data_IF_355004991713
#
_entry.id   IF_355004991713
#
_cell.length_a   1.000
_cell.length_b   1.000
_cell.length_c   1.000
_cell.angle_alpha   90.00
_cell.angle_beta   90.00
_cell.angle_gamma   90.00
#
_symmetry.space_group_name_H-M   'P 1'
#
loop_
_entity.id
_entity.type
_entity.pdbx_description
1 polymer ?
#
# COMPACT_ATOMS: atom_id res chain seq x y z
N UNK A 1 1.13 48.09 -37.43
CA UNK A 1 -0.29 48.03 -37.71
C UNK A 1 -0.63 46.69 -37.17
N UNK A 2 0.22 45.95 -36.88
CA UNK A 2 -0.17 44.38 -36.01
C UNK A 2 -0.25 44.24 -34.68
N UNK A 3 0.31 45.35 -34.18
CA UNK A 3 -0.02 45.49 -32.52
C UNK A 3 -1.55 45.93 -31.90
N UNK A 4 -2.38 46.19 -32.45
CA UNK A 4 -3.57 46.56 -33.10
C UNK A 4 -4.26 45.71 -32.84
N UNK A 5 -4.26 44.43 -33.10
CA UNK A 5 -4.65 42.98 -33.19
C UNK A 5 -5.06 42.12 -32.01
N UNK A 6 -4.14 42.19 -30.80
CA UNK A 6 -3.69 41.36 -30.01
C UNK A 6 -4.06 42.34 -28.75
N UNK A 7 -4.84 41.38 -27.69
CA UNK A 7 -5.09 41.99 -26.34
C UNK A 7 -4.14 42.32 -25.64
N UNK A 8 -3.56 43.11 -25.06
CA UNK A 8 -2.68 43.41 -23.76
C UNK A 8 -3.36 42.66 -22.98
N UNK A 9 -3.23 41.71 -22.57
CA UNK A 9 -3.46 41.47 -20.94
C UNK A 9 -2.40 41.56 -20.03
N UNK A 10 -3.05 42.32 -19.36
CA UNK A 10 -2.39 43.36 -17.77
C UNK A 10 -1.91 42.46 -16.82
N UNK A 11 -1.24 41.18 -16.80
CA UNK A 11 -0.38 40.53 -16.01
C UNK A 11 0.29 39.79 -16.98
N UNK A 12 1.70 40.00 -16.47
CA UNK A 12 2.90 39.50 -16.81
C UNK A 12 3.29 37.86 -16.45
N UNK A 13 3.26 37.29 -17.15
CA UNK A 13 3.63 35.93 -17.08
C UNK A 13 4.42 35.76 -18.57
N UNK A 14 5.56 35.34 -18.07
CA UNK A 14 6.47 35.66 -19.48
C UNK A 14 6.42 34.95 -20.44
N UNK A 15 5.28 33.82 -20.80
CA UNK A 15 4.92 33.05 -21.86
C UNK A 15 3.37 32.99 -22.70
N UNK A 16 2.80 33.19 -22.02
CA UNK A 16 1.48 34.07 -22.59
C UNK A 16 1.50 34.15 -24.21
N UNK A 17 0.58 33.16 -24.73
CA UNK A 17 0.81 33.47 -26.26
C UNK A 17 -0.21 34.65 -26.38
N UNK A 18 -0.08 35.23 -27.30
CA UNK A 18 -0.63 36.52 -27.71
C UNK A 18 -2.35 36.18 -28.19
N UNK A 19 -3.26 36.99 -27.25
CA UNK A 19 -4.49 36.48 -27.64
C UNK A 19 -4.92 37.53 -28.75
N UNK A 20 -5.41 36.79 -29.80
CA UNK A 20 -5.92 37.82 -31.02
C UNK A 20 -7.09 38.74 -30.60
N UNK A 21 -7.64 39.51 -30.86
CA UNK A 21 -8.84 40.54 -30.45
C UNK A 21 -9.75 40.63 -31.71
N UNK A 22 -10.35 39.18 -31.63
CA UNK A 22 -11.53 39.09 -32.79
C UNK A 22 -12.58 40.02 -33.17
N UNK A 23 -12.70 40.62 -32.00
CA UNK A 23 -13.62 41.77 -32.85
C UNK A 23 -13.16 42.91 -33.53
N UNK A 24 -11.66 43.22 -33.55
CA UNK A 24 -10.91 44.17 -34.28
C UNK A 24 -11.08 43.05 -35.37
N UNK A 25 -10.18 41.88 -35.72
CA UNK A 25 -10.37 41.42 -36.61
C UNK A 25 -11.49 41.27 -37.63
N UNK A 26 -12.47 40.68 -37.15
CA UNK A 26 -13.81 41.14 -37.55
C UNK A 26 -14.05 42.32 -38.20
N UNK A 27 -13.88 43.33 -37.73
CA UNK A 27 -14.23 44.64 -38.05
C UNK A 27 -13.55 45.19 -38.69
N UNK A 28 -12.24 45.13 -38.89
CA UNK A 28 -11.53 45.36 -40.18
C UNK A 28 -11.51 44.15 -41.57
N UNK A 29 -11.78 43.10 -41.45
CA UNK A 29 -12.23 42.29 -42.11
C UNK A 29 -13.72 42.81 -43.41
N UNK A 30 -14.73 42.68 -42.80
CA UNK A 30 -15.85 43.78 -42.53
C UNK A 30 -15.64 45.00 -43.51
N UNK A 31 -14.73 46.15 -42.94
CA UNK A 31 -14.55 47.36 -43.06
C UNK A 31 -13.27 47.08 -44.84
N UNK A 32 -12.74 45.91 -44.57
CA UNK A 32 -12.11 45.33 -46.30
C UNK A 32 -12.97 45.19 -47.11
N UNK A 33 -13.87 44.40 -46.91
CA UNK A 33 -14.84 43.97 -47.67
C UNK A 33 -15.68 44.97 -48.20
N UNK A 34 -16.34 45.89 -47.42
CA UNK A 34 -17.41 46.98 -47.62
C UNK A 34 -16.48 47.96 -48.84
N UNK A 35 -14.72 48.27 -48.46
CA UNK A 35 -14.09 49.02 -49.52
C UNK A 35 -13.75 48.25 -50.57
N UNK A 36 -13.76 47.24 -50.82
CA UNK A 36 -13.74 46.57 -52.51
C UNK A 36 -15.02 46.90 -53.09
N UNK A 37 -16.04 46.71 -52.20
CA UNK A 37 -17.51 47.08 -53.06
C UNK A 37 -17.58 48.25 -53.19
N UNK A 38 -17.32 49.32 -52.49
CA UNK A 38 -17.34 50.81 -52.77
C UNK A 38 -16.18 51.48 -53.93
N UNK A 39 -15.06 50.54 -54.07
CA UNK A 39 -14.41 50.71 -55.22
C UNK A 39 -14.86 50.54 -56.25
N UNK A 40 -15.40 48.96 -56.16
CA UNK A 40 -16.27 48.59 -57.43
C UNK A 40 -16.69 49.10 -58.06
N UNK A 41 -17.96 49.73 -57.52
CA UNK A 41 -19.05 50.63 -57.81
C UNK A 41 -18.47 51.78 -58.31
N UNK A 42 -17.65 52.34 -57.60
CA UNK A 42 -16.99 53.76 -58.17
C UNK A 42 -16.64 53.54 -59.44
N UNK A 43 -15.54 52.47 -59.45
CA UNK A 43 -14.86 52.08 -61.24
C UNK A 43 -15.71 51.92 -62.30
N UNK A 44 -17.28 51.38 -61.46
CA UNK A 44 -18.35 50.92 -62.54
C UNK A 44 -18.86 52.29 -63.18
N UNK A 45 -19.39 53.44 -62.22
CA UNK A 45 -19.77 54.51 -62.59
C UNK A 45 -18.81 55.05 -63.53
N UNK A 46 -17.23 55.31 -63.05
CA UNK A 46 -16.59 56.12 -64.00
C UNK A 46 -16.57 55.36 -65.14
N UNK A 47 -16.49 54.23 -65.53
CA UNK A 47 -16.67 53.79 -66.85
C UNK A 47 -17.84 53.73 -67.82
N UNK A 48 -18.78 53.65 -66.82
CA UNK A 48 -20.68 54.04 -67.86
C UNK A 48 -20.99 55.15 -68.31
N UNK A 49 -19.87 56.34 -67.34
CA UNK A 49 -20.44 57.87 -67.74
C UNK A 49 -20.28 58.57 -69.05
N UNK A 50 -20.97 58.81 -69.72
CA UNK A 50 -22.14 59.33 -69.47
C UNK A 50 -23.41 58.36 -70.12
N UNK A 51 -24.23 57.98 -69.58
CA UNK A 51 -25.29 56.91 -69.51
C UNK A 51 -26.06 57.30 -71.09
N UNK A 52 -26.47 57.29 -71.83
CA UNK A 52 -27.39 57.94 -72.96
C UNK A 52 -28.61 57.12 -72.94
N UNK A 53 -29.04 55.96 -72.48
CA UNK A 53 -30.87 54.62 -72.29
C UNK A 53 -30.52 54.05 -70.93
N UNK A 54 -31.43 54.44 -70.17
CA UNK A 54 -31.84 53.62 -68.92
C UNK A 54 -32.87 52.30 -69.80
N UNK A 55 -32.18 51.28 -70.42
CA UNK A 55 -32.66 50.29 -70.81
C UNK A 55 -32.35 48.78 -69.69
N UNK A 56 -33.41 48.06 -69.63
CA UNK A 56 -33.38 46.60 -68.64
C UNK A 56 -32.80 45.47 -69.37
N UNK A 57 -32.51 45.29 -70.68
CA UNK A 57 -31.20 44.80 -71.19
C UNK A 57 -29.47 44.66 -70.80
N UNK A 58 -29.25 46.19 -70.60
CA UNK A 58 -27.95 46.62 -69.79
C UNK A 58 -27.75 46.35 -68.40
N UNK A 59 -29.06 46.33 -67.89
CA UNK A 59 -29.21 46.56 -66.48
C UNK A 59 -29.17 44.98 -66.21
N UNK A 60 -29.13 43.64 -67.14
CA UNK A 60 -28.41 42.34 -67.61
C UNK A 60 -27.39 42.15 -67.43
N UNK A 61 -26.69 42.95 -68.39
CA UNK A 61 -25.10 43.16 -68.51
C UNK A 61 -24.34 43.57 -67.30
N UNK A 62 -24.85 44.57 -66.87
CA UNK A 62 -24.39 44.70 -65.48
C UNK A 62 -24.49 43.90 -64.27
N UNK A 63 -25.63 42.99 -64.27
CA UNK A 63 -24.90 42.35 -63.19
C UNK A 63 -24.37 40.73 -63.30
N UNK A 64 -23.92 40.89 -64.64
CA UNK A 64 -23.43 39.36 -65.20
C UNK A 64 -21.67 39.76 -64.85
N UNK A 65 -21.17 41.42 -64.54
CA UNK A 65 -19.86 41.62 -64.35
C UNK A 65 -19.86 41.52 -62.73
N UNK A 66 -20.66 41.29 -61.74
CA UNK A 66 -20.62 40.85 -60.39
C UNK A 66 -20.51 39.53 -60.57
N UNK A 67 -20.78 38.58 -61.26
CA UNK A 67 -20.45 37.23 -61.07
C UNK A 67 -19.03 36.77 -60.59
N UNK A 68 -18.02 37.52 -61.51
CA UNK A 68 -16.58 37.60 -60.97
C UNK A 68 -16.43 37.46 -59.39
N UNK A 69 -16.94 38.49 -59.10
CA UNK A 69 -16.64 39.15 -57.86
C UNK A 69 -17.39 37.91 -56.75
N UNK A 70 -18.71 37.62 -57.27
CA UNK A 70 -19.33 36.56 -56.18
C UNK A 70 -19.06 35.57 -56.37
N UNK A 71 -18.06 35.21 -57.75
CA UNK A 71 -16.85 33.91 -57.65
C UNK A 71 -15.87 33.92 -56.94
N UNK A 72 -15.19 35.22 -56.82
CA UNK A 72 -14.07 35.06 -55.84
C UNK A 72 -14.48 34.87 -54.36
N UNK A 73 -15.78 36.06 -53.94
CA UNK A 73 -16.04 35.87 -52.65
C UNK A 73 -16.65 34.51 -52.28
N UNK A 74 -17.02 33.62 -53.14
CA UNK A 74 -17.55 32.28 -52.88
C UNK A 74 -16.52 31.37 -52.36
N UNK A 75 -15.26 31.68 -53.73
CA UNK A 75 -13.98 31.08 -53.50
C UNK A 75 -13.36 31.20 -52.13
N UNK A 76 -13.32 32.60 -51.49
CA UNK A 76 -12.62 33.25 -50.20
C UNK A 76 -13.18 32.17 -49.26
N UNK A 77 -14.40 32.53 -49.43
CA UNK A 77 -15.58 31.85 -48.08
C UNK A 77 -15.32 30.17 -47.89
N UNK A 78 -15.10 29.68 -49.01
CA UNK A 78 -14.55 28.36 -49.16
C UNK A 78 -13.03 27.86 -48.32
N UNK A 79 -12.10 28.64 -49.29
CA UNK A 79 -11.09 28.84 -48.35
C UNK A 79 -10.90 29.03 -47.19
N UNK A 80 -12.00 30.41 -46.58
CA UNK A 80 -12.01 30.10 -45.37
C UNK A 80 -12.52 28.76 -44.28
N UNK A 81 -13.49 28.58 -44.86
CA UNK A 81 -14.46 27.01 -44.43
C UNK A 81 -13.16 26.02 -44.25
N UNK A 82 -12.58 25.72 -45.09
CA UNK A 82 -11.15 24.90 -45.94
C UNK A 82 -10.09 25.13 -44.35
N UNK A 83 -9.83 26.01 -44.34
CA UNK A 83 -8.78 26.72 -42.76
C UNK A 83 -9.73 26.14 -41.99
N UNK A 84 -10.18 26.81 -41.66
CA UNK A 84 -11.44 26.19 -40.27
C UNK A 84 -11.34 24.78 -39.85
N UNK A 85 -11.89 24.06 -41.34
CA UNK A 85 -11.76 22.62 -40.74
C UNK A 85 -10.24 22.04 -40.61
N UNK A 86 -8.67 22.85 -41.14
CA UNK A 86 -8.14 22.25 -40.72
C UNK A 86 -7.37 22.64 -39.23
N UNK A 87 -7.86 23.59 -38.82
CA UNK A 87 -7.73 24.54 -37.23
C UNK A 87 -8.53 23.34 -36.46
N UNK A 88 -9.94 23.22 -36.73
CA UNK A 88 -10.54 22.27 -36.05
C UNK A 88 -10.28 20.90 -36.08
N UNK A 89 -9.73 20.03 -36.91
CA UNK A 89 -8.90 18.91 -37.05
C UNK A 89 -7.55 18.62 -36.28
N UNK A 90 -6.83 19.87 -35.86
CA UNK A 90 -6.01 19.59 -35.24
C UNK A 90 -6.09 20.33 -33.83
N UNK A 91 -7.28 21.27 -33.32
CA UNK A 91 -7.76 21.34 -31.88
C UNK A 91 -7.99 19.82 -31.64
N UNK A 92 -8.65 19.25 -32.32
CA UNK A 92 -9.27 17.87 -32.04
C UNK A 92 -8.25 17.15 -31.71
N UNK A 93 -7.11 16.97 -32.48
CA UNK A 93 -6.13 16.27 -32.35
C UNK A 93 -4.81 16.67 -31.19
N UNK A 94 -4.80 17.55 -30.73
CA UNK A 94 -4.14 17.85 -29.54
C UNK A 94 -5.61 17.83 -28.37
N UNK A 95 -6.70 18.24 -28.11
CA UNK A 95 -7.56 17.53 -27.22
C UNK A 95 -8.09 16.14 -26.81
N UNK A 96 -7.57 15.29 -27.84
CA UNK A 96 -7.34 13.98 -27.75
C UNK A 96 -6.09 13.34 -27.43
N UNK A 97 -4.74 14.13 -27.83
CA UNK A 97 -3.81 13.97 -26.75
C UNK A 97 -3.99 14.20 -25.42
N UNK A 98 -4.29 15.14 -25.28
CA UNK A 98 -4.46 15.97 -23.61
C UNK A 98 -5.27 15.28 -22.89
N UNK A 99 -6.36 14.57 -23.25
CA UNK A 99 -7.33 13.20 -22.83
C UNK A 99 -6.88 12.47 -22.31
N UNK A 100 -5.79 11.83 -23.73
CA UNK A 100 -5.21 10.55 -23.26
C UNK A 100 -4.12 10.34 -22.11
N UNK A 101 -3.23 11.81 -22.36
CA UNK A 101 -2.21 12.03 -20.88
C UNK A 101 -2.86 12.46 -19.62
N UNK A 102 -4.18 13.02 -19.55
CA UNK A 102 -5.22 12.83 -18.43
C UNK A 102 -5.10 11.43 -17.77
N UNK A 103 -5.67 10.71 -19.11
CA UNK A 103 -6.40 9.55 -18.48
C UNK A 103 -5.17 8.70 -17.42
N UNK A 104 -3.99 8.35 -18.26
CA UNK A 104 -3.05 7.77 -17.62
C UNK A 104 -2.64 8.41 -16.53
N UNK A 105 -2.43 10.02 -16.42
CA UNK A 105 -2.31 10.21 -14.62
C UNK A 105 -3.18 9.88 -13.96
N UNK A 106 -4.72 10.39 -14.33
CA UNK A 106 -5.42 9.45 -13.42
C UNK A 106 -5.83 8.12 -12.84
N UNK A 107 -5.11 7.77 -13.84
CA UNK A 107 -4.84 6.11 -13.93
C UNK A 107 -3.86 5.75 -12.76
N UNK A 108 -2.77 7.05 -12.76
CA UNK A 108 -1.69 6.49 -11.67
C UNK A 108 -1.92 6.90 -10.75
N UNK A 109 -2.64 7.91 -10.55
CA UNK A 109 -3.69 8.88 -9.33
C UNK A 109 -4.28 7.82 -8.45
N UNK A 110 -5.20 7.18 -9.37
CA UNK A 110 -5.94 6.17 -8.73
C UNK A 110 -5.16 5.05 -7.66
N UNK A 111 -3.96 4.27 -8.66
CA UNK A 111 -3.19 3.32 -8.20
C UNK A 111 -2.36 3.74 -6.77
N UNK A 112 -1.76 4.70 -6.44
CA UNK A 112 -1.17 5.71 -5.59
C UNK A 112 -2.13 5.87 -4.02
N UNK A 113 -3.63 6.50 -4.68
CA UNK A 113 -4.51 6.78 -3.92
C UNK A 113 -5.02 5.24 -3.48
N UNK A 114 -5.11 4.25 -3.85
CA UNK A 114 -5.50 3.04 -3.25
C UNK A 114 -4.43 2.33 -2.36
N UNK A 115 -3.26 2.76 -2.95
CA UNK A 115 -1.83 2.28 -2.31
C UNK A 115 -2.16 3.45 -0.38
N UNK A 116 -2.40 4.68 -0.52
CA UNK A 116 -2.35 5.18 0.20
C UNK A 116 -3.61 5.13 1.62
N UNK A 117 -4.29 4.53 0.90
CA UNK A 117 -5.81 3.94 1.53
C UNK A 117 -5.29 2.79 2.71
N UNK A 118 -4.89 1.65 1.93
CA UNK A 118 -4.72 0.69 2.05
C UNK A 118 -3.18 1.14 3.21
N UNK A 119 -2.28 1.52 2.80
CA UNK A 119 -0.87 1.75 4.32
C UNK A 119 -1.98 3.09 5.73
N UNK A 120 -2.80 3.88 5.52
CA UNK A 120 -2.86 4.42 6.29
C UNK A 120 -4.51 3.59 6.98
N UNK A 121 -5.08 2.44 6.65
CA UNK A 121 -6.22 1.60 7.39
C UNK A 121 -5.02 0.84 8.03
N UNK A 122 -3.78 0.09 7.67
CA UNK A 122 -3.06 -0.70 8.39
C UNK A 122 -2.23 0.19 9.55
N UNK A 123 -1.95 1.09 9.15
CA UNK A 123 -1.21 2.34 10.57
C UNK A 123 -2.24 2.18 11.31
N UNK A 124 -3.77 2.49 11.15
CA UNK A 124 -4.58 2.40 12.17
C UNK A 124 -4.80 0.99 12.99
N UNK A 125 -5.42 0.00 11.87
CA UNK A 125 -5.15 -1.26 12.67
C UNK A 125 -3.90 -1.47 13.69
N UNK A 126 -3.09 -1.18 12.75
CA UNK A 126 -1.87 -1.52 14.01
C UNK A 126 -1.70 -0.76 15.29
N UNK A 127 -2.32 0.37 15.53
CA UNK A 127 -2.19 1.21 16.29
C UNK A 127 -3.67 0.84 17.19
N UNK A 128 -4.56 0.51 17.04
CA UNK A 128 -5.35 -0.32 17.59
C UNK A 128 -5.27 -1.89 18.40
N UNK A 129 -4.54 -2.44 17.59
CA UNK A 129 -3.68 -3.62 17.82
C UNK A 129 -3.17 -3.47 18.67
N UNK A 130 -1.80 -2.26 19.20
CA UNK A 130 -1.11 -1.97 20.10
C UNK A 130 -1.96 -1.33 21.35
N UNK A 131 -2.91 -0.64 21.22
CA UNK A 131 -4.08 0.01 21.63
C UNK A 131 -4.41 -1.54 22.66
N UNK A 132 -5.12 -2.21 21.92
CA UNK A 132 -5.44 -3.26 22.37
C UNK A 132 -4.60 -4.35 23.68
N UNK A 133 -3.69 -4.55 23.29
CA UNK A 133 -2.21 -5.49 23.59
C UNK A 133 -2.45 -4.75 25.44
N UNK A 134 -2.20 -3.16 24.78
CA UNK A 134 -1.82 -2.19 26.43
C UNK A 134 -2.93 -2.36 27.72
N UNK A 135 -4.11 -2.48 26.78
CA UNK A 135 -5.31 -2.32 27.69
C UNK A 135 -6.14 -3.79 28.23
N UNK A 136 -4.67 -4.95 27.52
CA UNK A 136 -5.26 -6.74 28.12
C UNK A 136 -4.86 -6.47 29.46
N UNK A 137 -5.81 -7.40 30.49
CA UNK A 137 -5.42 -7.04 31.23
C UNK A 137 -5.72 -8.47 32.27
N UNK A 138 -4.96 -9.36 33.25
CA UNK A 138 -4.98 -10.71 33.98
C UNK A 138 -5.43 -10.28 35.12
N UNK A 139 -6.01 -10.62 35.81
CA UNK A 139 -6.17 -10.82 37.63
C UNK A 139 -5.13 -11.93 37.94
N UNK A 140 -4.26 -11.90 38.81
CA UNK A 140 -3.48 -12.63 39.46
C UNK A 140 -4.30 -13.32 40.38
N UNK A 141 -3.60 -14.66 40.34
CA UNK A 141 -4.80 -15.53 41.30
C UNK A 141 -3.94 -15.62 43.19
N UNK A 142 -4.77 -14.69 43.81
CA UNK A 142 -4.35 -15.52 45.91
C UNK A 142 -4.09 -13.38 46.10
N UNK A 143 -3.82 -13.13 45.88
CA UNK A 143 -3.85 -11.68 46.27
C UNK A 143 -4.41 -10.66 45.85
N UNK A 144 -4.38 -9.04 47.00
CA UNK A 144 -5.17 -7.60 46.50
C UNK A 144 -4.29 -7.44 45.79
N UNK A 145 -3.16 -7.69 45.51
CA UNK A 145 -2.36 -7.71 43.96
C UNK A 145 -2.92 -7.24 43.00
N UNK A 146 -2.64 -5.72 42.59
CA UNK A 146 -3.84 -5.71 41.22
C UNK A 146 -3.55 -6.68 39.75
N UNK A 147 -4.55 -6.37 38.99
CA UNK A 147 -4.33 -7.00 37.91
C UNK A 147 -3.26 -6.06 36.95
N UNK A 148 -2.11 -7.61 36.24
CA UNK A 148 -1.12 -7.65 35.38
C UNK A 148 -1.91 -6.91 34.18
N UNK A 149 -1.35 -5.74 33.24
CA UNK A 149 -1.51 -5.45 32.00
C UNK A 149 -0.22 -5.51 30.87
N UNK A 150 -1.26 -5.28 29.65
CA UNK A 150 -0.08 -5.26 28.79
C UNK A 150 0.81 -6.53 28.26
N UNK A 151 1.71 -6.46 28.09
CA UNK A 151 2.84 -7.71 27.33
C UNK A 151 3.17 -8.53 28.99
N UNK A 152 3.07 -7.77 29.99
CA UNK A 152 3.36 -8.34 31.15
C UNK A 152 2.24 -9.31 32.15
N UNK A 153 1.11 -9.41 31.16
CA UNK A 153 -0.28 -9.83 31.34
C UNK A 153 0.16 -11.49 30.51
N UNK A 154 0.47 -11.08 29.41
CA UNK A 154 0.56 -12.21 28.83
C UNK A 154 1.79 -13.62 28.75
N UNK A 155 3.09 -12.62 29.74
CA UNK A 155 4.28 -12.94 30.49
C UNK A 155 3.97 -13.85 31.45
N UNK A 156 3.18 -12.87 32.49
CA UNK A 156 2.33 -14.04 33.16
C UNK A 156 1.25 -15.25 32.92
N UNK A 157 0.61 -15.15 31.83
CA UNK A 157 -0.05 -16.52 31.33
C UNK A 157 1.28 -17.58 31.25
N UNK A 158 2.44 -17.22 30.02
CA UNK A 158 3.02 -18.16 29.88
C UNK A 158 3.84 -18.59 30.98
N UNK A 159 4.06 -17.80 32.12
CA UNK A 159 5.00 -18.05 33.92
C UNK A 159 4.18 -19.29 33.85
N UNK A 160 2.75 -19.16 34.32
CA UNK A 160 1.85 -20.00 35.01
C UNK A 160 1.62 -20.87 33.85
N UNK A 161 1.58 -21.29 32.56
CA UNK A 161 1.71 -22.13 31.93
C UNK A 161 3.11 -23.28 32.33
N UNK A 162 4.13 -23.04 31.98
CA UNK A 162 5.72 -23.34 32.49
C UNK A 162 5.59 -23.90 33.12
N UNK A 163 5.13 -23.76 34.60
CA UNK A 163 4.77 -24.12 35.92
C UNK A 163 4.00 -24.99 36.28
N UNK A 164 2.76 -25.18 35.04
CA UNK A 164 1.72 -25.89 35.30
C UNK A 164 2.21 -27.53 34.35
N UNK A 165 2.88 -27.01 33.34
CA UNK A 165 3.14 -28.28 32.23
C UNK A 165 4.50 -28.81 33.09
N UNK A 166 5.25 -28.27 33.54
CA UNK A 166 6.83 -29.01 34.29
C UNK A 166 5.86 -29.99 35.51
N UNK A 167 4.64 -29.86 35.55
CA UNK A 167 4.55 -31.05 36.80
C UNK A 167 3.65 -32.48 35.84
N UNK A 168 3.50 -31.97 34.78
CA UNK A 168 2.98 -33.08 34.21
C UNK A 168 3.90 -34.01 33.50
N UNK A 169 5.34 -34.37 34.28
CA UNK A 169 6.69 -34.95 33.93
C UNK A 169 6.19 -36.21 32.31
N UNK A 170 5.78 -34.78 31.37
CA UNK A 170 6.05 -35.63 30.36
C UNK A 170 7.54 -35.30 29.66
N UNK A 171 7.99 -36.48 28.89
CA UNK A 171 9.13 -36.55 28.42
C UNK A 171 9.47 -35.93 27.04
N UNK A 172 9.97 -36.20 25.45
CA UNK A 172 10.07 -35.67 24.65
C UNK A 172 8.78 -36.44 24.17
N UNK A 173 8.19 -35.57 22.96
CA UNK A 173 6.99 -36.03 21.73
C UNK A 173 7.42 -37.59 21.66
N UNK A 174 6.22 -38.25 21.58
CA UNK A 174 6.23 -39.49 21.57
C UNK A 174 6.31 -39.77 20.59
N UNK A 175 6.39 -41.40 19.93
CA UNK A 175 6.53 -42.10 18.31
C UNK A 175 5.27 -42.54 18.54
N UNK A 176 4.92 -43.36 19.47
CA UNK A 176 3.29 -44.30 19.30
C UNK A 176 2.13 -43.53 19.24
N UNK A 177 1.01 -43.46 18.46
CA UNK A 177 0.44 -43.04 18.00
C UNK A 177 -1.26 -42.91 19.22
N UNK A 178 -1.01 -43.85 20.10
CA UNK A 178 -1.88 -43.79 21.22
C UNK A 178 -1.00 -42.35 22.09
N UNK A 179 -0.16 -42.58 22.31
CA UNK A 179 0.56 -41.77 23.36
C UNK A 179 1.13 -40.15 22.87
N UNK A 180 0.99 -40.38 21.55
CA UNK A 180 0.84 -38.82 20.96
C UNK A 180 -0.56 -38.13 21.52
N UNK A 181 -1.94 -38.47 21.09
CA UNK A 181 -2.97 -38.71 21.47
C UNK A 181 -2.86 -37.80 22.87
N UNK A 182 -2.26 -38.54 24.02
CA UNK A 182 -2.45 -38.92 25.28
C UNK A 182 -1.60 -37.41 25.61
N UNK A 183 -0.18 -36.90 24.97
CA UNK A 183 0.28 -35.94 25.14
C UNK A 183 -0.01 -34.89 24.79
N UNK A 184 -1.21 -34.67 23.45
CA UNK A 184 -2.01 -33.72 22.73
C UNK A 184 -3.06 -33.49 23.60
N UNK A 185 -3.66 -34.20 24.22
CA UNK A 185 -4.54 -34.16 25.30
C UNK A 185 -4.51 -33.32 26.53
N UNK A 186 -2.71 -33.86 26.84
CA UNK A 186 -2.75 -33.18 28.04
C UNK A 186 -2.04 -31.85 27.42
N UNK A 187 -1.53 -31.55 26.35
CA UNK A 187 -0.92 -30.05 26.17
C UNK A 187 -2.29 -29.30 26.28
N UNK A 188 -3.23 -29.73 25.44
CA UNK A 188 -4.44 -29.13 25.27
C UNK A 188 -5.54 -28.70 26.47
N UNK A 189 -5.40 -29.68 27.20
CA UNK A 189 -5.58 -29.61 28.76
C UNK A 189 -5.08 -28.14 29.73
N UNK A 190 -3.81 -28.31 29.47
CA UNK A 190 -2.99 -27.57 30.18
C UNK A 190 -3.38 -25.96 30.03
N UNK A 191 -3.28 -25.82 28.67
CA UNK A 191 -3.46 -24.70 27.92
C UNK A 191 -4.91 -24.20 27.91
N UNK A 192 -5.58 -25.23 28.14
CA UNK A 192 -7.05 -24.60 28.42
C UNK A 192 -7.49 -24.07 29.30
N UNK A 193 -6.96 -24.52 30.56
CA UNK A 193 -7.28 -24.17 31.73
C UNK A 193 -6.40 -22.51 32.04
N UNK A 194 -5.43 -22.23 30.95
CA UNK A 194 -4.68 -21.19 31.42
C UNK A 194 -4.58 -19.80 30.25
N UNK A 195 -5.10 -20.33 29.13
CA UNK A 195 -5.00 -19.34 28.32
C UNK A 195 -6.41 -19.20 28.02
N UNK A 196 -6.78 -17.91 28.52
CA UNK A 196 -8.30 -17.49 28.39
C UNK A 196 -8.19 -16.70 27.04
N UNK A 197 -9.04 -16.83 26.18
CA UNK A 197 -9.07 -15.97 24.82
C UNK A 197 -9.38 -14.49 24.78
N UNK A 198 -8.27 -14.01 24.66
CA UNK A 198 -8.33 -12.29 24.70
C UNK A 198 -8.63 -11.65 23.01
N UNK A 199 -9.86 -12.35 23.05
CA UNK A 199 -10.62 -11.81 21.71
C UNK A 199 -10.30 -10.47 20.87
N UNK A 200 -10.36 -9.45 21.73
CA UNK A 200 -10.47 -8.53 20.66
C UNK A 200 -8.69 -7.89 20.61
N UNK A 201 -7.92 -8.92 21.33
CA UNK A 201 -6.47 -8.63 20.48
C UNK A 201 -6.14 -9.24 19.91
N UNK A 202 -6.56 -10.56 19.82
CA UNK A 202 -6.88 -11.59 18.94
C UNK A 202 -7.18 -11.38 17.47
N UNK A 203 -8.51 -10.82 17.21
CA UNK A 203 -9.19 -10.98 16.36
C UNK A 203 -8.73 -9.23 15.51
N UNK A 204 -7.85 -8.47 15.89
CA UNK A 204 -7.15 -7.25 15.87
C UNK A 204 -6.51 -7.48 14.97
N UNK A 205 -5.59 -8.73 15.51
CA UNK A 205 -4.62 -9.14 14.75
C UNK A 205 -4.65 -9.63 13.65
N UNK A 206 -5.53 -10.71 13.68
CA UNK A 206 -6.25 -11.59 12.56
C UNK A 206 -7.30 -10.71 11.24
N UNK A 207 -7.80 -9.76 11.96
CA UNK A 207 -7.39 -8.34 10.21
C UNK A 207 -6.71 -8.03 10.17
N UNK A 208 -5.53 -7.67 11.22
CA UNK A 208 -3.90 -7.07 10.07
C UNK A 208 -3.72 -8.06 8.96
N UNK A 209 -3.53 -9.89 9.95
CA UNK A 209 -3.01 -10.56 8.79
C UNK A 209 -4.00 -10.50 7.47
N UNK A 210 -5.74 -10.53 7.28
CA UNK A 210 -6.29 -11.00 6.26
C UNK A 210 -6.19 -9.56 5.80
N UNK A 211 -6.15 -8.33 6.19
CA UNK A 211 -6.02 -7.25 5.42
C UNK A 211 -4.48 -7.12 4.39
N UNK A 212 -3.24 -7.45 5.06
CA UNK A 212 -2.37 -8.01 4.03
C UNK A 212 -2.03 -8.62 2.97
N UNK A 213 -2.94 -10.01 3.47
CA UNK A 213 -2.89 -10.92 2.51
C UNK A 213 -4.13 -10.65 1.41
N UNK A 214 -5.33 -9.92 1.69
CA UNK A 214 -6.26 -9.78 0.72
C UNK A 214 -6.23 -8.13 0.28
N UNK A 215 -6.13 -7.36 0.76
CA UNK A 215 -5.83 -5.85 0.42
C UNK A 215 -4.64 -5.44 0.02
N UNK A 216 -3.37 -6.10 0.09
CA UNK A 216 -2.10 -5.84 -0.46
C UNK A 216 -2.19 -5.74 -1.93
N UNK A 217 -2.09 -4.73 -2.70
CA UNK A 217 -1.75 -3.99 -3.99
C UNK A 217 -0.37 -5.47 -4.77
N UNK A 218 0.45 -5.05 -4.14
CA UNK A 218 1.93 -5.53 -4.27
C UNK A 218 2.42 -6.09 -3.47
N UNK A 219 2.75 -7.56 -4.43
CA UNK A 219 3.40 -8.59 -3.46
C UNK A 219 4.98 -8.51 -2.99
N UNK A 220 5.42 -7.07 -3.72
CA UNK A 220 6.83 -6.68 -2.99
C UNK A 220 6.64 -6.58 -1.53
N UNK A 221 5.44 -5.36 -1.58
CA UNK A 221 5.08 -4.68 -0.13
C UNK A 221 4.61 -5.41 0.74
N UNK A 222 4.13 -6.73 0.28
CA UNK A 222 3.24 -7.47 1.13
C UNK A 222 4.33 -8.54 2.11
N UNK A 223 5.40 -8.56 1.77
CA UNK A 223 6.63 -9.19 2.78
C UNK A 223 6.91 -8.23 3.73
N UNK A 224 7.05 -6.45 3.07
CA UNK A 224 7.56 -5.78 3.84
C UNK A 224 6.01 -5.03 4.86
N UNK A 225 5.12 -5.05 4.39
CA UNK A 225 3.68 -5.34 5.96
C UNK A 225 4.01 -6.46 6.92
N UNK A 226 4.26 -7.83 6.43
CA UNK A 226 4.55 -8.91 7.26
C UNK A 226 5.59 -8.31 8.26
N UNK A 227 6.87 -8.35 7.65
CA UNK A 227 8.10 -7.84 8.55
C UNK A 227 7.80 -6.15 9.40
N UNK A 228 6.83 -5.63 8.91
CA UNK A 228 6.73 -4.43 10.07
C UNK A 228 5.69 -4.91 11.14
N UNK A 229 4.75 -6.11 10.79
CA UNK A 229 4.01 -6.27 11.99
C UNK A 229 4.51 -7.28 12.64
N UNK A 230 5.45 -8.41 12.03
CA UNK A 230 6.21 -8.72 12.79
C UNK A 230 6.95 -9.05 13.61
N UNK A 231 7.52 -7.88 13.38
CA UNK A 231 8.81 -6.72 14.13
C UNK A 231 8.20 -6.49 15.56
N UNK A 232 6.87 -6.13 16.05
CA UNK A 232 6.22 -5.22 16.37
C UNK A 232 5.91 -6.16 17.82
N UNK A 233 5.59 -7.94 17.63
CA UNK A 233 5.15 -8.71 18.12
C UNK A 233 6.82 -9.05 19.30
N UNK A 234 6.09 -9.37 20.81
CA UNK A 234 7.21 -9.96 21.58
C UNK A 234 7.24 -11.48 21.58
N UNK A 235 7.88 -12.01 22.07
CA UNK A 235 8.39 -13.45 22.17
C UNK A 235 7.16 -13.44 23.29
N UNK A 236 6.45 -13.24 24.02
CA UNK A 236 5.81 -13.69 25.13
C UNK A 236 4.22 -13.27 24.40
N UNK A 237 3.96 -12.57 23.53
CA UNK A 237 2.73 -12.66 22.10
C UNK A 237 2.65 -13.63 21.28
N UNK A 238 4.24 -13.94 20.89
CA UNK A 238 4.41 -14.97 19.70
C UNK A 238 3.97 -16.14 20.49
N UNK A 239 4.74 -16.51 21.43
CA UNK A 239 4.28 -17.84 22.34
C UNK A 239 2.07 -17.86 22.66
N UNK A 240 1.70 -17.00 23.31
CA UNK A 240 0.52 -16.54 23.51
C UNK A 240 -0.24 -17.20 22.23
N UNK A 241 0.14 -16.42 21.06
CA UNK A 241 -0.65 -16.59 19.53
C UNK A 241 -0.53 -18.12 19.47
N UNK A 242 0.80 -18.56 19.24
CA UNK A 242 0.65 -20.15 19.07
C UNK A 242 -0.35 -20.89 19.69
N UNK A 243 -0.22 -20.72 21.24
CA UNK A 243 -1.45 -21.69 22.30
C UNK A 243 -2.80 -21.22 21.46
N UNK A 244 -2.75 -19.91 21.61
CA UNK A 244 -4.77 -19.66 20.64
C UNK A 244 -4.52 -20.13 19.65
N UNK A 245 -3.46 -20.25 18.76
CA UNK A 245 -3.54 -21.42 17.59
C UNK A 245 -3.79 -22.44 17.24
N UNK A 246 -3.60 -23.37 18.29
CA UNK A 246 -3.49 -24.10 19.05
C UNK A 246 -4.66 -24.84 19.67
N UNK A 247 -5.43 -24.22 20.52
CA UNK A 247 -6.57 -24.49 21.04
C UNK A 247 -7.80 -24.03 20.22
N UNK A 248 -7.95 -23.36 19.00
CA UNK A 248 -9.08 -22.93 18.03
C UNK A 248 -8.96 -22.91 17.18
N UNK A 249 -10.36 -23.20 16.38
CA UNK A 249 -10.32 -24.11 15.16
C UNK A 249 -10.44 -22.82 13.92
N UNK A 250 -11.25 -21.57 14.84
CA UNK A 250 -11.65 -20.94 13.94
C UNK A 250 -10.44 -19.79 13.45
N UNK A 251 -9.69 -20.23 13.96
CA UNK A 251 -8.04 -19.06 14.02
C UNK A 251 -6.88 -20.00 12.49
N UNK A 252 -7.79 -20.17 11.62
CA UNK A 252 -6.97 -20.49 10.57
C UNK A 252 -6.34 -19.60 9.56
N UNK A 253 -6.85 -18.56 9.91
CA UNK A 253 -5.90 -17.18 8.71
C UNK A 253 -4.93 -17.16 9.69
N UNK A 254 -4.88 -17.24 10.92
CA UNK A 254 -3.92 -17.15 12.01
C UNK A 254 -2.70 -18.08 11.12
N UNK A 255 -3.20 -19.55 11.42
CA UNK A 255 -2.43 -20.68 11.30
C UNK A 255 -1.82 -20.15 9.96
N UNK A 256 -2.91 -19.89 9.04
CA UNK A 256 -1.89 -19.87 7.48
C UNK A 256 -0.44 -18.94 7.49
N UNK A 257 -1.35 -17.12 8.56
CA UNK A 257 -0.06 -16.70 8.05
C UNK A 257 1.13 -16.72 8.68
N UNK A 258 1.22 -17.53 10.01
CA UNK A 258 1.94 -17.64 10.51
C UNK A 258 3.06 -18.61 10.55
N UNK A 259 2.78 -19.30 9.31
CA UNK A 259 3.40 -20.75 8.43
C UNK A 259 3.75 -20.16 7.35
N UNK A 260 2.93 -18.73 6.87
CA UNK A 260 3.23 -18.67 4.95
C UNK A 260 4.16 -17.27 4.86
N UNK A 261 4.23 -16.59 6.15
CA UNK A 261 5.58 -15.35 5.85
C UNK A 261 6.28 -15.92 6.49
N UNK A 262 8.08 -15.94 5.60
CA UNK A 262 9.50 -15.85 6.28
C UNK A 262 9.69 -15.34 7.65
N UNK A 263 9.36 -14.09 7.61
CA UNK A 263 9.66 -13.25 8.99
C UNK A 263 9.00 -13.89 10.25
N UNK A 264 7.52 -14.12 10.06
CA UNK A 264 6.64 -15.21 11.51
C UNK A 264 7.27 -16.36 11.35
N UNK A 265 7.93 -17.10 10.52
CA UNK A 265 8.42 -18.28 10.94
C UNK A 265 9.67 -18.64 11.59
N UNK A 266 11.01 -17.23 11.45
CA UNK A 266 11.91 -17.08 12.11
C UNK A 266 11.48 -16.55 13.92
N UNK A 267 10.34 -15.67 13.79
CA UNK A 267 10.07 -14.98 15.20
C UNK A 267 9.17 -16.14 15.90
N UNK A 268 9.02 -17.16 15.45
CA UNK A 268 8.48 -18.91 16.09
C UNK A 268 9.67 -19.58 16.67
N UNK A 269 10.77 -19.32 15.36
CA UNK A 269 11.40 -20.55 15.93
C UNK A 269 12.63 -19.79 17.01
N UNK A 270 12.69 -18.84 17.41
CA UNK A 270 13.12 -17.80 18.28
C UNK A 270 12.56 -17.95 19.72
N UNK A 271 11.64 -18.14 19.72
CA UNK A 271 10.67 -17.96 20.93
C UNK A 271 10.89 -19.18 21.62
N UNK A 272 11.57 -20.02 21.64
CA UNK A 272 11.52 -21.26 22.77
C UNK A 272 10.49 -21.64 22.98
N UNK A 273 9.21 -22.00 22.36
CA UNK A 273 8.41 -23.24 21.61
C UNK A 273 8.89 -24.87 22.01
N UNK A 274 8.95 -25.12 22.77
CA UNK A 274 9.36 -26.64 22.75
C UNK A 274 8.92 -27.78 21.72
N UNK A 275 10.28 -28.00 21.71
CA UNK A 275 9.57 -29.20 20.56
C UNK A 275 8.68 -30.16 20.36
N UNK A 276 7.99 -30.62 21.46
CA UNK A 276 6.99 -31.51 21.78
C UNK A 276 5.54 -30.35 21.57
N UNK A 277 5.66 -29.45 21.64
CA UNK A 277 4.06 -28.26 21.08
C UNK A 277 4.40 -28.05 20.17
N UNK A 278 5.14 -27.74 19.26
CA UNK A 278 5.59 -27.91 17.63
C UNK A 278 4.85 -29.44 17.34
N UNK A 279 5.68 -29.69 17.44
CA UNK A 279 5.07 -31.15 17.18
C UNK A 279 4.04 -31.43 17.10
N UNK A 280 3.30 -31.59 18.36
CA UNK A 280 1.90 -31.39 18.99
C UNK A 280 0.89 -30.47 17.52
N UNK A 281 1.07 -29.65 17.46
CA UNK A 281 0.43 -28.86 16.51
C UNK A 281 0.86 -28.93 14.87
N UNK A 282 1.78 -29.50 14.79
CA UNK A 282 1.75 -30.24 13.48
C UNK A 282 0.96 -31.74 12.99
N UNK A 283 0.90 -32.31 14.06
CA UNK A 283 0.00 -33.57 14.10
C UNK A 283 -1.43 -33.06 14.22
N UNK A 284 -2.01 -32.22 14.96
CA UNK A 284 -3.09 -31.81 15.26
C UNK A 284 -3.71 -30.90 13.88
N UNK A 285 -2.88 -30.44 13.47
CA UNK A 285 -3.43 -29.35 12.41
C UNK A 285 -3.09 -29.61 10.95
N UNK A 286 -2.17 -30.82 10.89
CA UNK A 286 -1.39 -31.49 9.64
C UNK A 286 -0.88 -30.77 9.09
N UNK A 287 0.05 -29.59 9.49
CA UNK A 287 0.32 -28.35 8.92
C UNK A 287 1.76 -28.91 9.22
N UNK A 288 3.13 -28.76 8.68
CA UNK A 288 4.65 -28.44 8.90
C UNK A 288 5.22 -27.31 9.15
N UNK A 289 5.59 -27.52 10.74
CA UNK A 289 6.35 -26.15 11.29
C UNK A 289 7.44 -25.91 10.41
N UNK A 290 7.67 -24.57 10.19
CA UNK A 290 9.01 -24.63 10.18
C UNK A 290 10.14 -24.55 10.53
N UNK A 291 11.45 -25.59 9.76
CA UNK A 291 12.90 -25.73 10.93
C UNK A 291 13.71 -25.07 10.66
N UNK A 292 13.94 -23.67 11.11
CA UNK A 292 14.94 -22.76 11.25
C UNK A 292 16.21 -23.21 11.76
N UNK A 293 16.80 -24.13 10.51
CA UNK A 293 18.78 -24.22 10.62
C UNK A 293 19.66 -23.25 10.11
N UNK A 294 19.30 -22.71 9.03
CA UNK A 294 19.65 -22.27 7.65
C UNK A 294 20.78 -20.57 8.11
N UNK A 295 20.28 -19.89 8.58
CA UNK A 295 20.83 -18.75 8.34
C UNK A 295 21.30 -17.91 10.21
N UNK A 296 21.43 -18.82 10.90
CA UNK A 296 22.47 -17.79 12.17
C UNK A 296 23.91 -18.31 11.89
N UNK A 297 24.69 -17.31 11.17
CA UNK A 297 25.64 -17.14 10.89
C UNK A 297 26.33 -16.77 12.89
N UNK A 298 26.49 -17.60 13.48
CA UNK A 298 27.26 -17.40 14.62
C UNK A 298 28.65 -16.73 14.73
N UNK A 299 29.00 -15.45 14.63
CA UNK A 299 30.27 -14.86 15.05
C UNK A 299 31.61 -15.70 15.46
N UNK A 300 31.69 -17.05 15.90
CA UNK A 300 32.80 -17.99 16.41
C UNK A 300 32.08 -18.95 15.83
N UNK A 301 33.15 -19.84 15.60
CA UNK A 301 32.92 -21.27 14.98
C UNK A 301 32.78 -21.97 16.09
N UNK A 302 31.53 -23.24 15.99
CA UNK A 302 31.11 -24.24 16.35
C UNK A 302 32.07 -25.03 17.57
N UNK A 303 33.51 -25.10 17.36
CA UNK A 303 34.53 -25.83 17.42
C UNK A 303 34.88 -24.51 18.57
N UNK A 304 34.82 -23.57 18.59
CA UNK A 304 35.28 -22.34 19.84
C UNK A 304 34.31 -22.30 20.64
N UNK A 305 33.39 -22.55 20.38
CA UNK A 305 31.95 -22.89 21.44
C UNK A 305 31.93 -23.95 22.59
N UNK A 306 32.31 -24.91 21.81
CA UNK A 306 32.39 -26.66 22.46
C UNK A 306 33.50 -25.70 23.51
N UNK A 307 34.61 -25.71 22.87
CA UNK A 307 36.29 -25.67 23.48
C UNK A 307 35.51 -25.02 24.70
N UNK A 308 35.30 -23.47 24.49
CA UNK A 308 34.71 -22.26 25.45
C UNK A 308 33.97 -23.26 26.93
N UNK A 309 32.65 -23.44 26.36
CA UNK A 309 31.64 -24.22 26.74
C UNK A 309 32.68 -25.68 27.80
N UNK A 310 33.39 -26.03 27.08
CA UNK A 310 34.54 -27.15 28.20
C UNK A 310 35.52 -26.15 29.02
N UNK A 311 36.24 -25.31 28.91
CA UNK A 311 36.68 -25.14 29.73
C UNK A 311 35.98 -24.23 31.14
N UNK A 312 34.79 -23.67 30.77
CA UNK A 312 33.97 -22.76 31.88
C UNK A 312 33.99 -23.94 32.91
N UNK A 313 32.68 -25.10 31.74
CA UNK A 313 32.54 -26.51 33.02
C UNK A 313 33.03 -26.78 33.95
N UNK A 314 34.68 -26.65 33.57
CA UNK A 314 36.20 -27.21 34.15
C UNK A 314 36.25 -26.13 35.51
N UNK A 315 35.63 -24.57 35.01
CA UNK A 315 36.16 -24.02 36.29
C UNK A 315 35.40 -23.87 36.95
N UNK A 316 34.07 -23.65 36.52
CA UNK A 316 32.46 -24.23 37.82
C UNK A 316 32.88 -25.37 38.58
N UNK A 317 33.35 -26.53 37.91
CA UNK A 317 33.64 -27.67 38.47
C UNK A 317 34.81 -27.50 39.54
N UNK A 318 35.70 -26.96 39.42
CA UNK A 318 36.66 -26.58 40.50
C UNK A 318 36.38 -25.51 41.23
N UNK A 319 35.56 -24.90 41.18
CA UNK A 319 34.94 -23.58 42.29
C UNK A 319 34.31 -24.58 43.12
N UNK A 320 33.39 -25.28 42.61
CA UNK A 320 32.50 -25.68 43.22
C UNK A 320 33.08 -26.36 44.14
N UNK A 321 34.04 -27.43 43.74
CA UNK A 321 34.91 -28.17 45.12
C UNK A 321 36.05 -27.85 45.72
N UNK A 322 36.37 -26.44 45.40
CA UNK A 322 37.19 -25.38 46.31
C UNK A 322 35.90 -24.95 47.38
N UNK A 323 35.14 -24.64 46.82
CA UNK A 323 33.77 -24.00 47.82
C UNK A 323 33.68 -25.01 48.75
N UNK A 324 33.31 -26.46 48.58
CA UNK A 324 33.10 -27.61 49.51
C UNK A 324 33.81 -27.53 50.36
N UNK A 325 35.69 -27.74 50.05
CA UNK A 325 36.29 -27.79 50.97
C UNK A 325 36.60 -26.94 52.11
N UNK A 326 36.13 -25.44 51.42
CA UNK A 326 36.33 -24.69 52.54
C UNK A 326 35.05 -24.44 53.43
N UNK A 327 33.60 -24.81 53.08
CA UNK A 327 32.58 -25.28 53.79
C UNK A 327 32.87 -25.62 54.71
N UNK A 328 33.72 -27.24 54.81
CA UNK A 328 34.04 -28.54 55.68
C UNK A 328 34.90 -27.79 56.44
N UNK A 329 36.21 -27.50 56.36
CA UNK A 329 37.26 -26.39 57.10
C UNK A 329 36.76 -25.51 58.21
N UNK A 330 35.26 -25.17 57.66
CA UNK A 330 34.75 -23.58 58.55
C UNK A 330 34.18 -24.63 59.66
N UNK A 331 33.12 -26.11 59.31
CA UNK A 331 32.66 -26.26 60.11
C UNK A 331 33.16 -27.54 61.01
N UNK A 332 34.68 -27.34 61.19
CA UNK A 332 35.51 -28.33 62.07
C UNK A 332 36.26 -27.27 63.12
#
# INVERSE_FOLDING_TARGET
>A
MFRFLYRTSSDETADAIPSLNIGRVICLCMASIAFVIVLYSVALVLLTWPIDEISISKSGTFGDSFGVLNALFTGLGFAGLLITIFLQREDLRLTRSELSETRKEIKFQSVTFQQQQFEDSFYRVLALYKDNLSKLSIRKDGLSEGAVQGVDALSYLIYKFEGAWSKCNLSDFPESEDEKDEYIYTLYKVCRSIFVRQSRYVETLNALLVMIDEDCFSLERRECYWRILASQLTVYEVKYLFYQAFLMPDYKSLRVALLSSLTFRDRFFMSGISEGHRKSFENLWGVKMPRSAENYSTPLSADRFKLAHKRISKRIAIQRSLMRKTSEEVRQ
#
